data_IF_736707030704
#
_entry.id   IF_736707030704
#
_cell.length_a   1.000
_cell.length_b   1.000
_cell.length_c   1.000
_cell.angle_alpha   90.00
_cell.angle_beta   90.00
_cell.angle_gamma   90.00
#
_symmetry.space_group_name_H-M   'P 1'
#
loop_
_entity.id
_entity.type
_entity.pdbx_description
1 polymer ?
#
# COMPACT_ATOMS: atom_id res chain seq x y z
N UNK A 1 -20.56 5.88 -13.80
CA UNK A 1 -21.60 6.11 -13.26
C UNK A 1 -21.38 6.92 -11.73
N UNK A 2 -21.38 5.87 -10.92
CA UNK A 2 -20.82 6.23 -9.00
C UNK A 2 -19.46 6.93 -9.21
N UNK A 3 -18.70 7.00 -9.79
CA UNK A 3 -17.01 7.58 -10.36
C UNK A 3 -17.94 9.48 -10.91
N UNK A 4 -18.75 9.04 -11.85
CA UNK A 4 -18.78 10.57 -12.25
C UNK A 4 -19.76 11.25 -11.09
N UNK A 5 -20.84 11.00 -10.54
CA UNK A 5 -21.45 11.37 -9.04
C UNK A 5 -20.06 11.90 -8.26
N UNK A 6 -19.55 10.87 -7.94
CA UNK A 6 -18.22 11.08 -6.86
C UNK A 6 -17.66 12.45 -7.57
N UNK A 7 -16.98 13.13 -8.77
CA UNK A 7 -16.78 13.96 -9.65
C UNK A 7 -17.96 15.17 -9.66
N UNK A 8 -19.28 14.93 -9.81
CA UNK A 8 -19.35 16.16 -9.72
C UNK A 8 -19.95 16.94 -8.53
N UNK A 9 -19.57 16.23 -7.55
CA UNK A 9 -20.40 16.61 -5.67
C UNK A 9 -21.45 17.62 -5.86
N UNK A 10 -22.37 17.18 -6.76
CA UNK A 10 -23.57 17.72 -6.43
C UNK A 10 -24.59 17.03 -5.31
N UNK A 11 -24.92 17.95 -4.57
CA UNK A 11 -26.38 17.66 -3.31
C UNK A 11 -27.36 17.10 -3.44
N UNK A 12 -27.76 17.01 -4.69
CA UNK A 12 -28.94 16.57 -5.72
C UNK A 12 -28.55 15.21 -5.81
N UNK A 13 -27.76 14.61 -6.05
CA UNK A 13 -27.22 13.81 -6.46
C UNK A 13 -26.40 12.62 -5.25
N UNK A 14 -26.43 13.25 -4.34
CA UNK A 14 -26.02 12.64 -3.05
C UNK A 14 -26.63 11.15 -2.32
N UNK A 15 -28.01 11.39 -2.85
CA UNK A 15 -29.05 10.26 -2.55
C UNK A 15 -28.67 9.06 -3.23
N UNK A 16 -28.59 9.04 -4.56
CA UNK A 16 -28.22 7.65 -5.55
C UNK A 16 -26.42 7.78 -5.41
N UNK A 17 -25.86 8.15 -5.21
CA UNK A 17 -24.41 7.87 -4.86
C UNK A 17 -24.77 7.20 -4.02
N UNK A 18 -25.23 7.39 -2.83
CA UNK A 18 -25.54 6.74 -1.70
C UNK A 18 -26.32 5.45 -1.61
N UNK A 19 -26.81 4.94 -2.43
CA UNK A 19 -27.68 4.00 -3.27
C UNK A 19 -26.66 3.31 -4.11
N UNK A 20 -25.89 3.62 -4.67
CA UNK A 20 -24.92 3.00 -5.11
C UNK A 20 -23.75 2.84 -4.29
N UNK A 21 -23.56 3.19 -3.66
CA UNK A 21 -22.07 2.77 -2.70
C UNK A 21 -22.65 1.56 -1.87
N UNK A 22 -24.31 1.74 -1.55
CA UNK A 22 -24.42 0.51 -0.79
C UNK A 22 -25.27 -0.53 -1.55
N UNK A 23 -25.49 -0.94 -2.91
CA UNK A 23 -25.48 -1.63 -4.15
C UNK A 23 -23.73 -2.57 -4.36
N UNK A 24 -22.49 -1.83 -4.64
CA UNK A 24 -21.53 -1.83 -4.82
C UNK A 24 -20.86 -2.55 -3.30
N UNK A 25 -21.40 -2.44 -2.59
CA UNK A 25 -20.58 -2.78 -0.72
C UNK A 25 -20.71 -4.00 -0.79
N UNK A 26 -22.24 -4.39 -1.22
CA UNK A 26 -22.68 -6.10 -1.40
C UNK A 26 -22.10 -6.63 -2.94
N UNK A 27 -21.97 -6.06 -3.58
CA UNK A 27 -21.59 -6.91 -4.81
C UNK A 27 -19.81 -7.09 -5.27
N UNK A 28 -19.64 -5.96 -4.53
CA UNK A 28 -18.26 -5.96 -4.26
C UNK A 28 -17.38 -6.42 -3.09
N UNK A 29 -18.00 -7.58 -2.24
CA UNK A 29 -17.92 -7.79 -1.21
C UNK A 29 -15.99 -9.03 -1.29
N UNK A 30 -15.82 -9.20 -0.60
CA UNK A 30 -14.65 -9.79 -0.49
C UNK A 30 -14.57 -11.34 -0.63
N UNK A 31 -15.50 -11.50 -0.36
CA UNK A 31 -15.97 -12.99 -0.88
C UNK A 31 -16.04 -13.29 -2.15
N UNK A 32 -15.89 -12.47 -2.80
CA UNK A 32 -15.68 -12.37 -4.53
C UNK A 32 -14.84 -12.60 -5.10
N UNK A 33 -13.86 -11.69 -4.06
CA UNK A 33 -12.67 -10.98 -4.45
C UNK A 33 -11.71 -12.35 -4.63
N UNK A 34 -10.84 -12.49 -6.18
CA UNK A 34 -10.37 -14.02 -6.68
C UNK A 34 -8.57 -13.14 -6.53
N UNK A 35 -7.81 -13.57 -5.87
CA UNK A 35 -6.06 -13.03 -5.99
C UNK A 35 -5.71 -13.93 -6.98
N UNK A 36 -4.91 -13.62 -7.87
CA UNK A 36 -4.13 -13.51 -9.17
C UNK A 36 -2.92 -12.98 -8.82
N UNK A 37 -1.97 -13.90 -9.19
CA UNK A 37 -0.42 -13.47 -9.69
C UNK A 37 -0.45 -12.98 -10.85
N UNK A 38 -0.09 -11.64 -11.28
CA UNK A 38 0.11 -10.93 -12.25
C UNK A 38 1.67 -11.01 -12.41
N UNK A 39 2.27 -11.52 -13.89
CA UNK A 39 3.32 -11.59 -14.31
C UNK A 39 3.23 -11.21 -16.07
N UNK A 40 4.40 -11.52 -16.47
CA UNK A 40 5.01 -11.02 -17.99
C UNK A 40 4.17 -12.14 -18.93
N UNK A 41 3.67 -12.96 -18.57
CA UNK A 41 2.70 -14.14 -19.11
C UNK A 41 0.90 -13.76 -19.10
N UNK A 42 1.03 -12.72 -18.35
CA UNK A 42 -0.75 -11.95 -17.78
C UNK A 42 -0.74 -11.53 -19.28
N UNK A 43 -2.66 -11.74 -19.99
CA UNK A 43 -2.92 -10.92 -21.01
C UNK A 43 -2.37 -9.85 -20.65
N UNK A 44 -2.01 -9.46 -22.52
CA UNK A 44 -1.49 -7.49 -22.44
C UNK A 44 -2.84 -6.66 -21.91
N UNK A 45 -3.68 -6.79 -22.39
CA UNK A 45 -5.24 -6.17 -22.24
C UNK A 45 -5.00 -5.73 -20.22
N UNK A 46 -4.80 -7.18 -19.46
CA UNK A 46 -4.60 -6.75 -18.24
C UNK A 46 -3.21 -6.21 -17.57
N UNK A 47 -2.52 -6.20 -18.75
CA UNK A 47 -1.25 -5.54 -17.86
C UNK A 47 -1.25 -3.87 -18.62
N UNK A 48 -2.16 -3.29 -19.79
CA UNK A 48 -2.29 -2.32 -20.28
C UNK A 48 -3.22 -1.32 -18.72
N UNK A 49 -3.67 -2.22 -18.39
CA UNK A 49 -4.55 -1.63 -17.08
C UNK A 49 -3.53 -0.91 -16.05
N UNK A 50 -2.25 -2.30 -15.78
CA UNK A 50 -2.05 -1.81 -14.65
C UNK A 50 -1.32 -0.17 -14.84
N UNK A 51 -0.57 -0.15 -16.35
CA UNK A 51 0.21 1.18 -16.63
C UNK A 51 -0.81 2.42 -16.56
N UNK A 52 -2.09 2.24 -16.81
CA UNK A 52 -3.26 3.02 -16.59
C UNK A 52 -3.06 3.85 -15.88
N UNK A 53 -3.63 2.81 -14.62
CA UNK A 53 -4.33 2.62 -13.19
C UNK A 53 -2.83 3.29 -11.89
N UNK A 54 -1.46 2.93 -12.38
CA UNK A 54 -0.55 3.12 -11.25
C UNK A 54 -0.64 4.57 -10.89
N UNK A 55 -1.19 4.54 -9.46
CA UNK A 55 -1.35 6.01 -8.67
C UNK A 55 -0.09 6.34 -7.89
N UNK A 56 1.04 5.34 -7.33
CA UNK A 56 1.93 5.74 -6.35
C UNK A 56 3.24 6.65 -7.23
N UNK A 57 3.29 5.77 -8.27
CA UNK A 57 4.59 5.28 -8.84
C UNK A 57 4.54 5.22 -10.21
N UNK A 58 3.96 6.22 -11.05
CA UNK A 58 3.98 5.92 -12.66
C UNK A 58 4.85 5.28 -13.30
N UNK A 59 4.09 4.38 -14.23
CA UNK A 59 5.14 3.04 -14.83
C UNK A 59 5.26 3.81 -16.40
N UNK A 60 6.01 4.43 -16.75
CA UNK A 60 6.68 4.76 -17.66
C UNK A 60 6.62 4.37 -18.92
N UNK A 61 5.81 2.83 -18.71
CA UNK A 61 5.56 2.23 -20.05
C UNK A 61 5.98 1.08 -20.21
N UNK A 62 5.77 0.34 -20.84
CA UNK A 62 5.94 -1.30 -21.15
C UNK A 62 7.49 -1.66 -20.77
N UNK A 63 8.36 -1.13 -20.68
CA UNK A 63 9.91 -1.80 -20.23
C UNK A 63 9.66 -1.43 -18.83
N UNK A 64 9.36 -0.68 -18.02
CA UNK A 64 9.52 -0.07 -16.74
C UNK A 64 8.16 -1.23 -15.84
N UNK A 65 7.15 -1.38 -16.64
CA UNK A 65 6.26 -2.37 -16.29
C UNK A 65 7.43 -3.81 -16.19
N UNK A 66 7.83 -4.48 -17.34
CA UNK A 66 8.30 -5.55 -17.28
C UNK A 66 8.98 -5.86 -16.01
N UNK A 67 10.06 -4.44 -15.90
CA UNK A 67 10.98 -4.84 -14.63
C UNK A 67 10.62 -4.82 -13.44
N UNK A 68 9.51 -4.12 -13.51
CA UNK A 68 8.53 -4.40 -12.10
C UNK A 68 7.73 -5.81 -11.71
N UNK A 69 7.95 -6.76 -13.04
CA UNK A 69 7.72 -8.18 -12.86
C UNK A 69 8.61 -8.91 -13.34
N UNK A 70 9.78 -9.07 -13.07
CA UNK A 70 11.00 -9.33 -13.13
C UNK A 70 11.28 -10.01 -11.80
N UNK A 71 12.04 -11.58 -11.92
CA UNK A 71 11.99 -12.76 -10.95
C UNK A 71 11.89 -12.09 -9.57
N UNK A 72 12.73 -11.02 -9.14
CA UNK A 72 12.94 -10.15 -7.87
C UNK A 72 11.62 -9.20 -7.29
N UNK A 73 10.51 -9.42 -8.60
CA UNK A 73 9.44 -8.68 -8.08
C UNK A 73 8.54 -9.91 -7.76
N UNK A 74 7.20 -8.96 -7.07
CA UNK A 74 5.76 -9.98 -7.31
C UNK A 74 4.91 -8.91 -7.33
N UNK A 75 3.69 -9.33 -8.60
CA UNK A 75 2.35 -8.16 -8.71
C UNK A 75 1.87 -9.18 -8.03
N UNK A 76 0.17 -8.81 -7.58
CA UNK A 76 -0.60 -9.42 -7.56
C UNK A 76 -1.64 -8.38 -7.53
N UNK A 77 -3.02 -9.02 -8.05
CA UNK A 77 -3.93 -8.33 -8.60
C UNK A 77 -5.44 -9.16 -7.83
N UNK A 78 -6.47 -8.36 -7.11
CA UNK A 78 -7.78 -8.50 -6.62
C UNK A 78 -8.76 -8.60 -7.52
N UNK A 79 -9.25 -9.54 -8.44
CA UNK A 79 -10.51 -9.01 -9.31
C UNK A 79 -11.68 -9.65 -8.97
N UNK A 80 -13.02 -9.27 -9.83
CA UNK A 80 -14.26 -10.10 -9.34
C UNK A 80 -14.70 -10.70 -10.87
N UNK A 81 -14.99 -12.22 -10.72
CA UNK A 81 -16.00 -13.13 -11.40
C UNK A 81 -16.48 -12.48 -13.09
N UNK A 82 -17.03 -11.01 -12.32
CA UNK A 82 -17.69 -10.51 -13.77
C UNK A 82 -16.37 -9.26 -14.22
N UNK A 83 -16.05 -9.00 -14.08
CA UNK A 83 -14.80 -8.14 -14.62
C UNK A 83 -13.24 -8.90 -14.52
N UNK A 84 -13.23 -10.07 -15.26
CA UNK A 84 -11.92 -10.89 -15.11
C UNK A 84 -10.54 -10.49 -15.41
N UNK A 85 -11.10 -8.99 -16.36
CA UNK A 85 -9.61 -8.96 -17.21
C UNK A 85 -9.26 -7.70 -16.49
N UNK A 86 -10.05 -6.77 -15.32
CA UNK A 86 -10.32 -5.79 -14.42
C UNK A 86 -9.67 -5.85 -12.79
N UNK A 87 -8.01 -5.65 -12.72
CA UNK A 87 -7.73 -5.37 -11.39
C UNK A 87 -8.66 -4.15 -10.70
N UNK A 88 -9.12 -4.81 -9.46
CA UNK A 88 -9.86 -4.10 -8.76
C UNK A 88 -8.72 -2.87 -7.38
N UNK A 89 -8.12 -4.08 -7.59
CA UNK A 89 -6.63 -3.69 -6.37
C UNK A 89 -5.77 -4.67 -7.17
N UNK A 90 -4.54 -3.56 -7.44
CA UNK A 90 -3.24 -4.89 -7.67
C UNK A 90 -2.35 -4.15 -6.47
N UNK A 91 -1.33 -4.98 -6.76
CA UNK A 91 0.07 -4.86 -5.05
C UNK A 91 1.19 -5.08 -5.86
N UNK A 92 1.82 -4.48 -5.89
CA UNK A 92 3.80 -4.48 -6.49
C UNK A 92 4.40 -4.42 -5.04
N UNK A 93 5.05 -5.90 -5.27
CA UNK A 93 5.95 -5.76 -4.01
C UNK A 93 7.51 -6.39 -4.56
N UNK A 94 8.39 -5.80 -3.91
CA UNK A 94 9.71 -5.98 -3.94
C UNK A 94 10.34 -7.08 -3.35
N UNK A 95 11.15 -8.11 -3.55
CA UNK A 95 11.98 -9.18 -2.71
C UNK A 95 13.23 -8.62 -2.08
N UNK A 96 13.86 -8.48 -1.26
CA UNK A 96 15.15 -8.16 -0.55
C UNK A 96 15.62 -8.55 0.46
N UNK A 97 16.50 -8.10 0.80
CA UNK A 97 16.99 -8.74 2.59
C UNK A 97 16.99 -7.46 3.07
N UNK A 98 15.96 -7.87 4.71
CA UNK A 98 16.20 -7.23 5.56
C UNK A 98 15.03 -5.41 4.87
N UNK A 99 14.26 -4.93 5.73
CA UNK A 99 13.47 -3.63 5.68
C UNK A 99 14.15 -2.25 4.45
N UNK A 100 13.52 -2.39 3.96
CA UNK A 100 13.62 -1.24 2.47
C UNK A 100 13.45 0.30 3.68
N UNK A 101 14.52 1.41 3.06
CA UNK A 101 14.43 2.22 3.95
C UNK A 101 14.03 3.59 3.02
N UNK A 102 14.54 3.19 1.62
CA UNK A 102 14.61 4.40 0.85
C UNK A 102 13.88 3.68 -0.78
N UNK A 103 12.94 4.62 -1.01
CA UNK A 103 12.43 3.75 -2.79
C UNK A 103 12.87 3.66 -4.04
N UNK A 104 14.32 4.54 -4.17
CA UNK A 104 14.94 4.14 -5.07
C UNK A 104 16.00 2.51 -5.49
N UNK A 105 15.57 2.40 -3.49
CA UNK A 105 16.51 0.33 -3.66
C UNK A 105 15.14 -0.64 -3.77
N UNK A 106 13.94 -0.03 -4.28
CA UNK A 106 12.72 -0.76 -4.73
C UNK A 106 12.37 -0.54 -6.03
N UNK A 107 12.22 0.66 -6.68
CA UNK A 107 11.64 0.88 -7.85
C UNK A 107 13.03 0.96 -8.90
N UNK A 108 13.38 1.77 -8.88
CA UNK A 108 15.13 1.80 -9.63
C UNK A 108 15.96 0.98 -9.61
N UNK A 109 15.92 0.22 -8.52
CA UNK A 109 16.50 -0.83 -8.42
C UNK A 109 17.40 -1.80 -9.71
N UNK A 110 18.51 -2.04 -9.76
CA UNK A 110 18.56 -2.75 -11.26
C UNK A 110 18.58 -3.79 -10.74
N UNK A 111 18.20 -4.99 -12.13
CA UNK A 111 17.85 -6.04 -12.01
C UNK A 111 18.68 -6.87 -11.28
N UNK A 112 18.76 -7.51 -9.92
CA UNK A 112 19.62 -8.54 -9.79
C UNK A 112 20.56 -9.83 -10.54
N UNK A 113 21.41 -10.00 -10.22
CA UNK A 113 22.15 -11.13 -10.82
C UNK A 113 21.37 -12.23 -10.03
N UNK A 114 20.94 -13.62 -10.82
CA UNK A 114 20.04 -14.42 -10.99
C UNK A 114 20.72 -14.83 -9.13
N UNK A 115 21.70 -15.22 -8.89
CA UNK A 115 22.20 -15.50 -7.68
C UNK A 115 22.04 -15.13 -6.79
N UNK A 116 21.32 -13.52 -6.73
CA UNK A 116 21.57 -12.50 -5.18
C UNK A 116 20.16 -12.91 -4.78
N UNK A 117 18.87 -12.86 -5.90
CA UNK A 117 17.99 -12.61 -5.26
C UNK A 117 16.21 -13.95 -6.16
N UNK A 118 17.10 -14.67 -6.52
CA UNK A 118 16.13 -15.71 -7.48
C UNK A 118 15.54 -16.66 -5.41
N UNK A 119 14.67 -16.45 -5.46
CA UNK A 119 13.76 -17.13 -4.36
C UNK A 119 14.56 -19.02 -3.81
N UNK A 120 14.72 -19.30 -5.50
CA UNK A 120 15.80 -20.31 -5.35
C UNK A 120 17.22 -20.16 -5.49
N UNK A 121 17.97 -19.28 -5.52
CA UNK A 121 19.65 -19.06 -5.52
C UNK A 121 19.94 -19.46 -4.48
N UNK A 122 20.99 -19.23 -4.29
CA UNK A 122 22.32 -18.93 -3.18
C UNK A 122 21.79 -17.93 -2.31
N UNK A 123 21.77 -17.26 -2.13
CA UNK A 123 21.06 -16.09 -1.04
C UNK A 123 19.57 -15.29 -1.50
N UNK A 124 18.80 -16.57 -1.10
CA UNK A 124 17.09 -15.93 -1.58
C UNK A 124 16.96 -14.97 -0.31
N UNK A 125 15.77 -14.11 -1.01
CA UNK A 125 15.14 -12.66 -0.33
C UNK A 125 14.61 -13.43 1.04
N UNK A 126 14.53 -12.30 1.99
CA UNK A 126 13.77 -12.72 3.57
C UNK A 126 12.84 -12.08 3.45
N UNK A 127 12.75 -10.81 2.94
CA UNK A 127 12.11 -9.86 3.25
C UNK A 127 10.95 -9.27 2.07
N UNK A 128 9.51 -9.30 1.93
CA UNK A 128 8.83 -8.73 0.83
C UNK A 128 8.43 -7.20 0.90
N UNK A 129 9.08 -6.17 0.22
CA UNK A 129 8.05 -4.73 0.75
C UNK A 129 7.01 -4.81 -0.51
N UNK A 130 5.90 -4.22 0.35
CA UNK A 130 4.89 -3.59 -0.61
C UNK A 130 5.16 -2.26 -0.75
N UNK A 131 5.62 -1.68 -2.01
CA UNK A 131 5.71 -0.46 -2.27
C UNK A 131 4.61 0.57 -2.96
N UNK A 132 3.88 -0.74 -3.57
CA UNK A 132 2.76 0.17 -4.30
C UNK A 132 1.35 -0.91 -4.21
N UNK A 133 0.47 -0.11 -3.64
CA UNK A 133 -1.37 -0.94 -3.40
C UNK A 133 -1.60 0.32 -4.03
N UNK A 134 -2.53 -0.11 -5.00
CA UNK A 134 -3.22 1.06 -6.09
C UNK A 134 -4.66 0.33 -6.05
N UNK A 135 -6.12 1.20 -5.60
CA UNK A 135 -6.89 0.95 -5.79
C UNK A 135 -7.30 1.25 -7.46
N UNK A 136 -7.84 0.35 -8.61
CA UNK A 136 -7.97 1.11 -9.61
C UNK A 136 -9.09 1.95 -9.85
N UNK A 137 -10.50 1.42 -9.09
CA UNK A 137 -11.34 2.01 -9.56
C UNK A 137 -12.31 3.26 -8.70
N UNK A 138 -11.92 4.02 -9.60
CA UNK A 138 -12.63 5.56 -8.54
C UNK A 138 -13.82 5.32 -8.66
N UNK A 139 -14.94 4.41 -9.02
CA UNK A 139 -16.17 4.56 -8.55
C UNK A 139 -15.76 3.67 -7.79
N UNK A 140 -14.69 2.65 -6.53
CA UNK A 140 -15.27 2.16 -5.34
C UNK A 140 -14.63 2.65 -4.46
N UNK A 141 -14.05 3.99 -4.49
CA UNK A 141 -13.29 4.31 -3.47
C UNK A 141 -14.16 4.85 -2.52
N UNK A 142 -14.10 4.28 -1.22
CA UNK A 142 -14.59 4.02 0.29
C UNK A 142 -15.36 2.46 0.10
N UNK A 143 -15.24 2.13 -0.75
CA UNK A 143 -16.29 0.54 -0.68
C UNK A 143 -15.05 0.25 0.08
N UNK A 144 -15.49 -0.73 1.50
CA UNK A 144 -14.41 -1.68 1.72
C UNK A 144 -14.60 -2.43 0.98
N UNK A 145 -13.41 -3.40 0.13
CA UNK A 145 -13.12 -4.26 -0.55
C UNK A 145 -12.88 -5.76 0.46
N UNK A 146 -13.16 -5.44 1.60
CA UNK A 146 -12.83 -6.41 2.92
C UNK A 146 -11.13 -5.94 3.72
N UNK A 147 -11.53 -6.26 5.12
CA UNK A 147 -10.26 -6.53 5.51
C UNK A 147 -9.32 -7.39 5.29
N UNK A 148 -7.98 -7.11 5.78
CA UNK A 148 -6.71 -8.50 5.37
C UNK A 148 -6.82 -8.77 4.20
N UNK A 149 -6.71 -7.66 3.54
CA UNK A 149 -6.40 -8.01 1.42
C UNK A 149 -4.97 -8.12 1.61
N UNK A 150 -4.30 -7.94 2.51
CA UNK A 150 -2.76 -8.11 2.22
C UNK A 150 -2.57 -9.12 3.62
N UNK A 151 -3.23 -9.78 4.06
CA UNK A 151 -2.78 -11.09 4.66
C UNK A 151 -2.91 -12.13 3.24
N UNK A 152 -3.90 -12.53 2.29
CA UNK A 152 -3.96 -13.01 1.20
C UNK A 152 -2.85 -13.05 0.85
N UNK A 153 -2.27 -11.94 0.26
CA UNK A 153 -1.21 -11.78 -0.53
C UNK A 153 -0.12 -12.21 0.58
N UNK A 154 0.35 -12.21 1.52
CA UNK A 154 1.32 -12.40 2.59
C UNK A 154 1.57 -14.09 2.79
N UNK A 155 0.09 -14.29 2.97
CA UNK A 155 0.11 -16.20 2.72
C UNK A 155 0.15 -16.69 1.41
N UNK A 156 -0.30 -16.37 0.17
CA UNK A 156 0.56 -16.65 -1.16
C UNK A 156 1.98 -16.65 -1.29
N UNK A 157 2.57 -15.78 -0.84
CA UNK A 157 4.41 -14.98 -0.73
C UNK A 157 4.85 -15.97 0.50
N UNK A 158 4.12 -16.20 1.37
CA UNK A 158 4.87 -17.61 2.68
C UNK A 158 4.88 -19.00 1.20
N UNK A 159 3.61 -19.25 1.27
CA UNK A 159 3.28 -20.36 0.09
C UNK A 159 4.33 -20.59 -1.11
N UNK A 160 4.70 -19.62 -1.86
CA UNK A 160 5.44 -19.53 -3.45
C UNK A 160 7.19 -19.07 -2.92
N UNK A 161 7.35 -18.60 -1.87
CA UNK A 161 8.71 -17.99 -1.15
C UNK A 161 8.71 -18.00 -0.36
N UNK A 162 9.33 -19.48 0.19
CA UNK A 162 9.35 -20.17 1.74
C UNK A 162 10.18 -19.71 2.28
N UNK A 163 11.11 -18.69 1.74
CA UNK A 163 12.25 -17.82 2.41
C UNK A 163 12.67 -16.81 2.98
N UNK A 164 11.45 -16.14 3.09
CA UNK A 164 10.34 -14.79 3.20
C UNK A 164 10.40 -15.55 4.77
N UNK A 165 10.88 -14.40 5.34
CA UNK A 165 10.23 -14.15 7.09
C UNK A 165 9.26 -13.07 7.49
N UNK A 166 9.86 -11.92 6.33
CA UNK A 166 9.53 -10.37 7.08
C UNK A 166 8.38 -9.77 5.91
N UNK A 167 7.17 -9.15 6.10
CA UNK A 167 5.99 -8.78 5.19
C UNK A 167 6.03 -7.01 5.79
N UNK A 168 6.67 -6.23 5.03
CA UNK A 168 6.61 -5.00 5.12
C UNK A 168 6.40 -3.54 4.29
N UNK A 169 5.16 -2.90 4.17
CA UNK A 169 5.33 -1.83 3.26
C UNK A 169 6.42 -0.67 3.28
N UNK A 170 6.75 0.05 2.40
CA UNK A 170 7.29 1.31 2.44
C UNK A 170 6.51 2.55 1.98
N UNK A 171 5.45 2.91 3.02
CA UNK A 171 4.49 3.60 2.44
C UNK A 171 5.00 5.47 3.06
N UNK A 172 4.04 6.01 2.03
CA UNK A 172 4.23 6.95 2.22
C UNK A 172 3.67 7.91 3.26
N UNK A 173 3.59 9.24 4.38
CA UNK A 173 2.88 9.45 4.78
C UNK A 173 1.99 11.26 4.37
N UNK A 174 1.51 10.90 3.99
CA UNK A 174 0.86 11.73 3.22
C UNK A 174 -0.21 12.43 3.92
N UNK A 175 0.39 13.71 3.99
CA UNK A 175 -0.26 14.98 4.91
C UNK A 175 0.60 15.17 6.33
N UNK A 176 1.69 14.93 6.41
CA UNK A 176 2.22 14.96 7.08
C UNK A 176 2.56 16.65 7.82
N UNK A 177 3.02 17.06 6.47
CA UNK A 177 3.65 18.75 6.02
C UNK A 177 2.44 19.55 6.06
N UNK A 178 1.19 19.39 5.71
CA UNK A 178 0.26 19.84 5.81
C UNK A 178 -0.31 20.33 7.85
N UNK A 179 -0.26 18.81 7.53
CA UNK A 179 -0.69 18.70 9.57
C UNK A 179 0.26 20.00 10.38
N UNK A 180 1.43 20.03 10.26
CA UNK A 180 2.33 20.78 10.82
C UNK A 180 2.14 22.36 10.38
N UNK A 181 1.75 22.42 9.23
CA UNK A 181 0.85 23.68 8.79
C UNK A 181 0.24 24.51 9.40
N UNK A 182 -0.50 23.34 9.69
CA UNK A 182 -2.32 23.57 9.91
C UNK A 182 -2.09 23.91 11.46
N UNK A 183 -1.21 23.32 11.94
CA UNK A 183 -1.17 23.26 13.87
C UNK A 183 -0.13 24.69 14.09
N UNK A 184 0.44 25.23 12.64
CA UNK A 184 1.61 26.17 13.20
C UNK A 184 2.86 25.93 13.63
N UNK A 185 3.51 24.84 13.62
CA UNK A 185 4.25 24.30 14.30
C UNK A 185 6.09 24.22 14.15
N UNK A 186 6.76 24.60 14.57
CA UNK A 186 8.21 24.67 14.73
C UNK A 186 8.75 23.50 14.07
N UNK A 187 9.45 23.27 12.92
CA UNK A 187 9.82 21.84 12.65
C UNK A 187 11.73 22.06 12.36
N UNK A 188 11.93 20.66 13.58
CA UNK A 188 13.54 20.79 13.31
C UNK A 188 13.84 19.83 12.64
N UNK A 189 14.22 20.50 11.19
CA UNK A 189 14.75 19.47 9.84
C UNK A 189 15.79 18.36 10.46
N UNK A 190 16.57 18.48 11.36
CA UNK A 190 17.21 17.19 11.89
C UNK A 190 16.44 16.06 11.58
N UNK A 191 17.41 14.53 11.34
CA UNK A 191 16.44 13.31 11.27
C UNK A 191 16.39 13.13 12.34
N UNK A 192 16.54 13.07 13.41
CA UNK A 192 15.90 12.97 14.84
C UNK A 192 14.51 14.21 14.99
N UNK A 193 14.29 15.20 14.78
CA UNK A 193 13.30 15.68 14.72
C UNK A 193 12.15 15.34 14.05
N UNK A 194 12.96 15.02 12.40
CA UNK A 194 11.37 14.55 11.67
C UNK A 194 10.99 13.11 12.43
N UNK A 195 11.39 12.19 12.94
CA UNK A 195 11.81 11.04 13.17
C UNK A 195 10.67 11.10 14.55
N UNK A 196 10.96 12.57 15.20
CA UNK A 196 9.82 12.09 16.62
C UNK A 196 8.20 13.17 15.72
N UNK A 197 8.60 13.56 14.89
CA UNK A 197 7.18 14.57 14.71
C UNK A 197 6.60 13.64 13.51
N UNK A 198 7.32 12.65 13.06
CA UNK A 198 6.55 11.91 12.26
C UNK A 198 5.74 11.23 13.25
N UNK A 199 6.72 10.14 14.61
CA UNK A 199 5.68 9.76 15.27
C UNK A 199 4.33 10.22 16.17
N UNK A 200 5.01 11.27 16.38
CA UNK A 200 3.54 12.54 16.83
C UNK A 200 2.65 12.26 15.95
N UNK A 201 2.91 12.87 14.99
CA UNK A 201 1.60 12.49 13.74
C UNK A 201 0.85 11.43 13.46
N UNK A 202 1.56 9.99 13.36
CA UNK A 202 1.34 9.00 13.39
C UNK A 202 0.35 8.39 14.40
N UNK A 203 0.94 8.22 15.50
CA UNK A 203 0.25 8.06 16.95
C UNK A 203 -0.24 8.18 17.48
N UNK A 204 -0.65 10.16 17.51
CA UNK A 204 -1.43 11.39 18.14
C UNK A 204 -2.36 11.94 17.38
N UNK A 205 -2.11 12.71 16.14
CA UNK A 205 -2.67 13.33 15.34
C UNK A 205 -3.95 12.23 14.83
N UNK A 206 -5.08 12.67 15.27
CA UNK A 206 -6.19 12.16 14.91
C UNK A 206 -7.39 12.67 13.89
N UNK A 207 -8.30 12.17 13.44
CA UNK A 207 -9.55 12.47 12.61
C UNK A 207 -10.38 12.21 12.98
N UNK A 208 -11.38 12.58 14.51
CA UNK A 208 -12.46 11.82 15.01
C UNK A 208 -11.87 10.78 15.84
N UNK A 209 -11.98 9.98 15.94
CA UNK A 209 -11.07 8.44 16.86
C UNK A 209 -10.19 7.79 16.28
N UNK A 210 -10.12 7.88 14.71
CA UNK A 210 -8.95 7.28 13.83
C UNK A 210 -7.29 8.14 13.84
N UNK A 211 -6.47 7.47 13.34
CA UNK A 211 -5.48 8.32 12.70
C UNK A 211 -5.59 9.40 11.91
N UNK A 212 -5.05 10.29 11.93
CA UNK A 212 -4.96 11.85 10.67
C UNK A 212 -4.43 10.99 9.23
N UNK A 213 -3.73 10.39 9.07
CA UNK A 213 -2.98 9.77 8.02
C UNK A 213 -3.84 8.96 7.55
N UNK A 214 -4.08 8.66 6.19
CA UNK A 214 -5.08 7.96 5.78
C UNK A 214 -4.27 6.55 5.03
N UNK A 215 -3.04 6.75 5.28
CA UNK A 215 -2.01 5.30 4.46
C UNK A 215 -1.91 4.46 5.87
N UNK A 216 -1.71 5.17 7.03
CA UNK A 216 -1.95 4.83 8.26
C UNK A 216 -2.95 3.95 8.69
N UNK A 217 -4.43 4.16 8.33
CA UNK A 217 -5.52 3.99 8.75
C UNK A 217 -5.91 2.57 7.98
N UNK A 218 -5.12 2.69 6.59
CA UNK A 218 -5.39 1.72 5.66
C UNK A 218 -4.70 0.46 6.32
N UNK A 219 -3.24 0.65 6.66
CA UNK A 219 -2.65 -0.21 7.24
C UNK A 219 -2.84 -1.07 8.30
N UNK A 220 -3.08 0.02 9.50
CA UNK A 220 -3.67 -0.40 11.35
C UNK A 220 -4.53 -1.50 10.61
N UNK A 221 -5.77 -0.69 9.58
CA UNK A 221 -7.09 -1.73 9.68
C UNK A 221 -6.56 -3.30 8.83
N UNK A 222 -5.67 -3.33 8.15
CA UNK A 222 -5.12 -4.58 7.80
C UNK A 222 -4.22 -5.41 9.09
N UNK A 223 -4.40 -4.59 10.10
CA UNK A 223 -3.49 -5.37 11.60
C UNK A 223 -1.96 -5.35 11.53
N UNK A 224 -1.34 -4.47 10.57
CA UNK A 224 -0.41 -3.66 10.48
C UNK A 224 0.52 -3.01 11.72
N UNK A 225 1.86 -2.97 12.12
CA UNK A 225 2.30 -2.33 13.09
C UNK A 225 2.99 -1.26 12.09
N UNK A 226 2.95 0.24 13.11
CA UNK A 226 4.32 1.06 12.04
C UNK A 226 5.32 0.78 13.20
N UNK A 227 6.41 -0.52 11.98
CA UNK A 227 7.75 -0.27 12.23
C UNK A 227 9.02 0.13 12.41
N UNK A 228 8.91 1.12 11.81
CA UNK A 228 9.93 2.06 10.99
C UNK A 228 9.60 3.13 10.49
N UNK A 229 10.24 4.15 10.93
CA UNK A 229 10.43 5.71 10.18
C UNK A 229 11.51 6.04 9.37
N UNK A 230 11.61 6.05 8.28
CA UNK A 230 12.78 6.38 7.47
C UNK A 230 12.50 7.94 6.93
N UNK A 231 13.51 8.62 7.81
CA UNK A 231 13.67 9.73 7.17
C UNK A 231 14.45 9.68 5.78
N UNK A 232 14.44 11.03 4.81
CA UNK A 232 15.08 10.75 3.45
C UNK A 232 14.62 9.61 2.66
N UNK A 233 13.54 8.68 2.94
CA UNK A 233 13.38 7.78 2.24
C UNK A 233 12.44 7.84 0.80
N UNK A 234 12.18 9.19 0.58
CA UNK A 234 11.69 9.80 -0.74
C UNK A 234 12.49 11.05 -1.08
N UNK A 235 13.30 10.91 -1.61
CA UNK A 235 13.67 12.36 -2.17
C UNK A 235 13.09 13.56 -2.96
N UNK A 236 12.11 12.43 -3.41
CA UNK A 236 11.29 13.06 -4.73
C UNK A 236 10.52 14.86 -4.18
N UNK A 237 10.39 15.54 -5.10
CA UNK A 237 9.83 16.62 -4.85
C UNK A 237 8.40 16.53 -3.88
N UNK A 238 7.77 15.40 -4.66
CA UNK A 238 6.40 14.69 -3.98
C UNK A 238 6.89 14.29 -2.94
N UNK A 239 7.36 13.76 -2.22
CA UNK A 239 8.03 13.13 -1.17
C UNK A 239 8.10 14.63 -0.21
N UNK A 240 9.19 15.25 -0.42
CA UNK A 240 9.45 16.48 0.29
C UNK A 240 7.88 17.32 0.55
N UNK A 241 7.30 17.72 -0.63
CA UNK A 241 5.98 18.49 -0.58
C UNK A 241 5.07 17.27 0.57
N UNK A 242 4.76 16.11 0.39
CA UNK A 242 4.02 15.71 1.01
C UNK A 242 4.20 15.22 2.87
N UNK A 243 5.67 15.20 2.61
CA UNK A 243 5.96 14.52 4.39
C UNK A 243 7.28 15.01 4.44
N UNK A 244 8.38 15.65 4.03
CA UNK A 244 9.69 16.14 4.08
C UNK A 244 10.60 15.11 3.81
N UNK A 245 10.31 13.97 2.67
CA UNK A 245 10.60 12.79 2.30
C UNK A 245 10.50 11.67 3.00
N UNK A 246 10.09 11.68 4.01
CA UNK A 246 10.02 10.64 5.37
C UNK A 246 8.80 9.78 4.31
N UNK A 247 9.19 8.25 4.51
CA UNK A 247 8.29 7.35 4.16
C UNK A 247 8.74 6.01 5.86
N UNK A 248 7.67 5.32 5.70
CA UNK A 248 7.37 4.46 6.89
C UNK A 248 7.49 3.10 6.27
N UNK A 249 8.04 2.09 7.37
CA UNK A 249 7.89 0.88 6.98
C UNK A 249 6.50 0.25 7.94
N UNK A 250 5.96 0.23 7.63
CA UNK A 250 4.32 -0.76 8.45
C UNK A 250 4.67 -2.71 8.32
N UNK A 251 4.88 -3.26 9.25
CA UNK A 251 4.96 -4.78 9.64
C UNK A 251 3.86 -5.17 9.40
N UNK A 252 3.92 -6.55 8.35
CA UNK A 252 2.32 -7.49 8.52
C UNK A 252 2.96 -8.55 9.57
N UNK A 253 3.15 -8.82 10.98
CA UNK A 253 3.59 -9.86 11.48
C UNK A 253 2.44 -10.62 11.64
N UNK A 254 2.49 -12.05 10.74
CA UNK A 254 1.45 -13.39 10.43
C UNK A 254 0.47 -13.35 12.18
N UNK A 255 1.62 -13.69 13.00
CA UNK A 255 1.48 -14.08 14.30
C UNK A 255 0.02 -13.28 15.04
N UNK A 256 0.53 -11.74 15.24
CA UNK A 256 -0.02 -10.24 15.76
C UNK A 256 -1.05 -9.76 14.79
N UNK A 257 -1.37 -10.16 13.70
CA UNK A 257 -2.16 -9.35 12.60
C UNK A 257 -3.09 -9.49 12.57
N UNK A 258 -4.07 -10.19 13.37
CA UNK A 258 -5.64 -10.34 13.72
C UNK A 258 -6.03 -9.42 15.19
N UNK A 259 -4.87 -9.59 15.94
CA UNK A 259 -5.00 -9.07 17.21
C UNK A 259 -4.87 -7.64 16.99
N UNK A 260 -4.02 -6.94 16.12
CA UNK A 260 -3.45 -6.20 15.90
C UNK A 260 -5.32 -5.46 15.31
N UNK A 261 -5.62 -5.89 14.27
CA UNK A 261 -6.84 -5.36 13.41
C UNK A 261 -8.39 -5.48 14.72
N UNK A 262 -7.90 -6.44 15.81
CA UNK A 262 -9.42 -6.20 15.84
C UNK A 262 -9.18 -5.09 17.47
N UNK A 263 -7.69 -4.48 17.66
CA UNK A 263 -7.31 -3.65 18.66
C UNK A 263 -7.53 -2.34 17.88
N UNK A 264 -7.41 -2.20 16.99
CA UNK A 264 -7.73 -1.27 15.92
C UNK A 264 -9.23 -0.59 15.72
N UNK A 265 -9.78 -1.61 15.18
CA UNK A 265 -10.95 -1.96 15.28
C UNK A 265 -12.25 -1.31 15.94
N UNK A 266 -11.81 -1.79 17.12
CA UNK A 266 -12.91 -1.69 18.45
C UNK A 266 -12.23 -0.48 19.39
N UNK A 267 -10.48 -0.56 19.12
CA UNK A 267 -10.18 0.62 20.36
C UNK A 267 -9.30 2.06 19.91
N UNK A 268 -9.04 1.76 17.87
CA UNK A 268 -8.27 2.16 17.43
C UNK A 268 -7.05 2.85 17.71
N UNK A 269 -6.76 1.74 19.03
CA UNK A 269 -5.33 1.50 19.14
C UNK A 269 -4.02 1.57 17.73
N UNK A 270 -3.50 1.88 17.94
CA UNK A 270 -2.03 2.22 17.10
C UNK A 270 -1.12 1.20 17.49
N UNK A 271 -0.53 -0.11 16.59
CA UNK A 271 0.16 -0.72 16.82
C UNK A 271 1.17 -0.34 16.28
N UNK A 272 2.41 -0.02 17.10
CA UNK A 272 3.62 0.53 16.52
C UNK A 272 4.92 -0.45 17.22
N UNK A 273 5.90 -0.65 16.75
CA UNK A 273 7.36 -0.90 17.64
C UNK A 273 7.64 0.05 18.68
N UNK A 274 8.66 -0.28 19.45
CA UNK A 274 9.12 0.02 20.54
C UNK A 274 9.57 1.32 20.58
#
# INVERSE_FOLDING_TARGET
MRADALRLRDDTIAPVERDLAYLLSSWFNRGFLELRAIDWQTPAETLEKLIEYEAVHEIRGWDDLRRRLEHDRRCYGFFHPSLPAEPLIFVEIALVHGLATHIEAVIDAPVPNEDLTDPEGAHPADTAIFYSITNCQTGLRGIPLGDFLLKQVTDELQRTVPSLRQFSTLSPVPGLRRWVDDEGMHVDSSADGLRRLTAEYLLHAKRGDEPQDSVARFHLRNGARLEQINVGGDPSPKGEAESYGVLVNYLYDPDQLAENHEAYINEFRVAHAP
#
